data_IF_578196899048
#
_entry.id   IF_578196899048
#
_cell.length_a   1.000
_cell.length_b   1.000
_cell.length_c   1.000
_cell.angle_alpha   90.00
_cell.angle_beta   90.00
_cell.angle_gamma   90.00
#
_symmetry.space_group_name_H-M   'P 1'
#
loop_
_entity.id
_entity.type
_entity.pdbx_description
1 polymer ?
#
# COMPACT_ATOMS: atom_id res chain seq x y z
N UNK A 1 10.32 20.71 7.74
CA UNK A 1 10.88 20.05 6.72
C UNK A 1 11.50 20.13 5.92
N UNK A 2 13.11 21.19 6.02
CA UNK A 2 13.48 21.92 4.96
C UNK A 2 14.80 21.46 4.58
N UNK A 3 14.91 20.32 4.53
CA UNK A 3 16.53 19.43 4.37
C UNK A 3 16.15 18.23 3.71
N UNK A 4 15.22 17.96 3.25
CA UNK A 4 14.98 16.18 2.40
C UNK A 4 15.41 16.64 1.41
N UNK A 5 16.77 15.58 1.40
CA UNK A 5 17.34 15.39 0.04
C UNK A 5 17.12 14.05 -0.84
N UNK A 6 17.32 13.95 -2.07
CA UNK A 6 17.12 12.87 -3.00
C UNK A 6 17.72 11.47 -2.47
N UNK A 7 19.16 11.81 -1.49
CA UNK A 7 19.78 10.71 -0.88
C UNK A 7 18.59 10.29 0.40
N UNK A 8 18.48 11.09 0.85
CA UNK A 8 17.66 11.16 2.24
C UNK A 8 16.12 9.96 1.77
N UNK A 9 15.77 10.59 0.79
CA UNK A 9 14.54 9.74 -0.06
C UNK A 9 14.55 8.33 -0.58
N UNK A 10 15.84 8.37 -0.94
CA UNK A 10 16.25 7.39 -1.52
C UNK A 10 16.54 6.18 -0.14
N UNK A 11 16.87 6.46 0.84
CA UNK A 11 16.96 5.98 2.15
C UNK A 11 15.84 5.18 2.67
N UNK A 12 15.25 6.11 2.75
CA UNK A 12 13.52 6.09 3.25
C UNK A 12 13.05 4.79 2.50
N UNK A 13 13.15 4.83 1.39
CA UNK A 13 12.78 3.58 0.57
C UNK A 13 12.94 2.62 0.30
N UNK A 14 14.41 2.34 0.78
CA UNK A 14 15.34 1.51 0.97
C UNK A 14 14.42 0.73 2.32
N UNK A 15 14.88 1.98 3.44
CA UNK A 15 14.26 1.06 4.70
C UNK A 15 13.13 0.21 4.80
N UNK A 16 12.15 1.27 4.16
CA UNK A 16 10.22 0.97 4.59
C UNK A 16 9.95 0.47 3.71
N UNK A 17 10.34 0.62 2.64
CA UNK A 17 9.61 -0.12 0.96
C UNK A 17 10.13 -1.49 0.89
N UNK A 18 11.92 -1.26 0.46
CA UNK A 18 12.80 -2.22 -0.13
C UNK A 18 12.79 -3.59 1.11
N UNK A 19 12.93 -3.41 2.45
CA UNK A 19 13.15 -4.36 2.90
C UNK A 19 11.94 -5.06 3.35
N UNK A 20 10.96 -4.39 3.31
CA UNK A 20 9.16 -5.21 3.87
C UNK A 20 8.93 -5.37 2.60
N UNK A 21 8.70 -4.97 1.65
CA UNK A 21 8.17 -5.78 0.43
C UNK A 21 9.02 -5.99 -0.99
N UNK A 22 10.27 -6.38 -0.53
CA UNK A 22 11.11 -6.31 -2.26
C UNK A 22 11.18 -4.95 -2.97
N UNK A 23 12.13 -5.36 -3.81
CA UNK A 23 12.17 -4.67 -5.23
C UNK A 23 11.20 -4.40 -5.82
N UNK A 24 10.15 -3.29 -6.10
CA UNK A 24 9.11 -3.10 -7.24
C UNK A 24 9.30 -2.88 -8.59
N UNK A 25 8.97 -3.85 -9.27
CA UNK A 25 9.69 -3.86 -11.21
C UNK A 25 9.20 -2.07 -11.48
N UNK A 26 8.04 -1.25 -11.12
CA UNK A 26 7.97 0.00 -11.47
C UNK A 26 8.22 0.97 -10.14
N UNK A 27 8.50 1.55 -10.10
CA UNK A 27 8.83 3.10 -9.13
C UNK A 27 7.82 3.79 -9.77
N UNK A 28 6.53 4.05 -9.35
CA UNK A 28 5.85 5.61 -10.26
C UNK A 28 5.50 6.57 -9.13
N UNK A 29 6.14 7.98 -9.79
CA UNK A 29 6.24 9.27 -8.61
C UNK A 29 5.52 10.19 -9.66
N UNK A 30 5.67 11.64 -8.45
CA UNK A 30 5.52 12.67 -9.11
C UNK A 30 6.54 13.25 -9.67
N UNK A 31 6.33 14.78 -10.41
CA UNK A 31 7.87 15.15 -11.12
C UNK A 31 8.31 15.99 -9.80
N UNK A 32 8.21 15.55 -8.38
CA UNK A 32 9.44 15.86 -7.34
C UNK A 32 10.88 15.86 -7.98
N UNK A 33 11.77 16.96 -7.21
CA UNK A 33 12.90 17.31 -7.90
C UNK A 33 13.45 16.05 -7.22
N UNK A 34 13.26 15.72 -5.94
CA UNK A 34 13.86 14.29 -5.54
C UNK A 34 13.90 13.22 -6.18
N UNK A 35 12.58 12.63 -6.60
CA UNK A 35 12.59 11.63 -7.73
C UNK A 35 13.06 11.55 -8.97
N UNK A 36 13.08 12.84 -9.20
CA UNK A 36 13.86 13.04 -10.94
C UNK A 36 14.92 13.32 -10.65
N UNK A 37 15.53 13.40 -9.37
CA UNK A 37 17.22 13.46 -9.32
C UNK A 37 18.04 11.67 -9.90
N UNK A 38 19.20 12.15 -10.27
CA UNK A 38 20.14 11.34 -10.90
C UNK A 38 20.63 10.53 -9.24
N UNK A 39 20.37 10.82 -8.23
CA UNK A 39 20.76 9.68 -7.24
C UNK A 39 19.60 8.81 -7.20
N UNK A 40 18.34 9.38 -7.22
CA UNK A 40 17.04 8.48 -7.29
C UNK A 40 16.92 7.84 -8.73
N UNK A 41 17.36 7.85 -9.62
CA UNK A 41 17.53 7.22 -10.50
C UNK A 41 18.53 5.84 -10.77
N UNK A 42 19.73 6.59 -9.97
CA UNK A 42 20.89 5.24 -10.01
C UNK A 42 20.37 4.40 -8.68
N UNK A 43 19.71 4.98 -8.06
CA UNK A 43 19.36 4.21 -6.60
C UNK A 43 18.06 2.97 -7.41
N UNK A 44 17.32 3.37 -8.52
CA UNK A 44 16.32 2.89 -9.31
C UNK A 44 16.84 1.72 -9.96
N UNK A 45 18.25 2.00 -10.54
CA UNK A 45 18.36 1.29 -11.45
C UNK A 45 19.51 -0.17 -10.73
N UNK A 46 20.05 0.70 -9.61
CA UNK A 46 20.81 -0.98 -8.66
C UNK A 46 19.74 -1.47 -7.85
N UNK A 47 18.87 -1.30 -7.94
CA UNK A 47 17.41 -2.19 -7.90
C UNK A 47 16.59 -2.71 -8.69
N UNK A 48 16.90 -2.66 -9.95
CA UNK A 48 16.71 -3.50 -11.38
C UNK A 48 14.72 -2.81 -11.21
N UNK A 49 14.36 -1.68 -10.62
CA UNK A 49 13.19 -1.42 -10.76
C UNK A 49 13.35 -0.63 -11.99
N UNK A 50 12.16 0.11 -12.64
CA UNK A 50 11.62 1.20 -13.42
C UNK A 50 10.68 2.30 -12.71
N UNK A 51 11.58 3.50 -12.96
CA UNK A 51 11.19 4.33 -12.75
C UNK A 51 10.41 5.02 -13.30
N UNK A 52 8.86 5.76 -13.39
CA UNK A 52 8.29 6.71 -13.85
C UNK A 52 8.08 7.72 -13.37
N UNK A 53 7.95 9.21 -13.91
CA UNK A 53 7.27 9.99 -13.70
C UNK A 53 5.98 10.14 -14.39
N UNK A 54 5.05 10.38 -13.11
CA UNK A 54 3.04 10.87 -13.78
C UNK A 54 3.43 11.66 -14.39
N UNK A 55 2.58 11.89 -15.31
CA UNK A 55 1.91 13.22 -16.47
C UNK A 55 1.37 14.18 -15.57
N UNK A 56 1.79 15.64 -15.96
CA UNK A 56 1.37 16.50 -15.21
C UNK A 56 -0.14 16.55 -15.40
N UNK A 57 -1.03 16.58 -14.18
CA UNK A 57 -2.58 16.87 -14.43
C UNK A 57 -3.27 15.21 -15.18
N UNK A 58 -3.51 14.13 -13.91
CA UNK A 58 -3.73 12.52 -14.71
C UNK A 58 -4.73 12.68 -13.02
N UNK A 59 -5.36 12.94 -12.46
CA UNK A 59 -6.38 12.92 -11.12
C UNK A 59 -6.71 11.44 -11.20
N UNK A 60 -7.30 10.68 -12.27
CA UNK A 60 -7.79 9.35 -12.50
C UNK A 60 -6.57 8.62 -12.29
N UNK A 61 -5.32 8.59 -12.65
CA UNK A 61 -4.19 7.56 -12.38
C UNK A 61 -3.52 7.41 -11.07
N UNK A 62 -3.40 8.86 -10.10
CA UNK A 62 -2.97 8.80 -8.73
C UNK A 62 -3.88 8.58 -7.70
N UNK A 63 -5.45 9.43 -8.00
CA UNK A 63 -6.24 8.95 -7.58
C UNK A 63 -6.06 8.16 -6.07
N UNK A 64 -6.03 6.69 -6.49
CA UNK A 64 -5.76 5.83 -5.43
C UNK A 64 -4.87 6.02 -4.43
N UNK A 65 -3.93 6.62 -4.56
CA UNK A 65 -2.26 6.77 -4.33
C UNK A 65 -2.78 7.89 -2.75
N UNK A 66 -3.18 9.45 -3.92
CA UNK A 66 -3.60 10.36 -3.25
C UNK A 66 -4.98 9.91 -1.85
N UNK A 67 -6.01 9.17 -1.96
CA UNK A 67 -6.63 8.56 -1.10
C UNK A 67 -6.24 7.99 0.09
N UNK A 68 -5.36 7.35 -0.19
CA UNK A 68 -4.41 6.75 1.04
C UNK A 68 -4.05 7.53 1.75
N UNK A 69 -2.88 8.81 1.27
CA UNK A 69 -2.07 9.74 1.58
C UNK A 69 -2.64 10.44 2.36
N UNK A 70 -4.30 11.33 1.91
CA UNK A 70 -5.38 11.60 2.78
C UNK A 70 -6.17 10.82 3.71
N UNK A 71 -6.10 9.85 3.85
CA UNK A 71 -6.60 9.04 4.97
C UNK A 71 -5.63 9.02 6.03
N UNK A 72 -4.42 9.01 6.15
CA UNK A 72 -3.23 8.67 7.05
C UNK A 72 -2.77 10.12 7.61
N UNK A 73 -2.91 11.31 6.24
CA UNK A 73 -2.72 12.60 6.98
C UNK A 73 -4.01 12.76 7.84
N UNK A 74 -5.34 12.67 7.50
CA UNK A 74 -6.60 12.69 8.09
C UNK A 74 -6.37 12.17 9.36
N UNK A 75 -6.23 11.05 9.97
CA UNK A 75 -5.98 10.26 11.05
C UNK A 75 -5.06 10.90 12.09
N UNK A 76 -3.95 11.20 11.12
CA UNK A 76 -2.46 12.02 12.04
C UNK A 76 -3.55 13.47 12.39
N UNK A 77 -3.65 14.11 11.55
CA UNK A 77 -3.90 15.24 12.31
C UNK A 77 -4.96 15.27 13.08
N UNK A 78 -6.15 14.65 13.33
CA UNK A 78 -6.88 14.09 14.44
C UNK A 78 -6.14 14.05 15.47
N UNK A 79 -5.28 13.23 15.45
CA UNK A 79 -4.52 12.35 16.29
C UNK A 79 -3.59 13.92 17.27
N UNK A 80 -2.71 14.77 16.63
CA UNK A 80 -2.16 16.06 16.80
C UNK A 80 -2.90 16.73 17.19
N UNK A 81 -3.78 17.46 17.15
CA UNK A 81 -5.21 18.59 17.08
C UNK A 81 -5.13 18.63 18.98
N UNK A 82 -4.76 17.26 19.43
CA UNK A 82 -4.62 17.41 20.89
C UNK A 82 -3.19 17.79 20.97
N UNK A 83 -3.35 18.75 22.18
CA UNK A 83 -2.15 19.41 22.61
C UNK A 83 -1.17 18.73 23.68
N UNK A 84 -1.56 17.37 24.43
CA UNK A 84 -1.34 16.35 25.05
C UNK A 84 -0.50 15.47 23.72
N UNK A 85 -0.79 15.39 22.95
CA UNK A 85 -0.13 14.00 22.02
C UNK A 85 0.67 14.64 20.86
N UNK A 86 1.93 14.51 21.21
CA UNK A 86 2.72 15.70 20.96
C UNK A 86 3.76 14.03 19.97
N UNK A 87 3.34 13.26 20.34
CA UNK A 87 4.10 11.94 19.93
C UNK A 87 3.47 10.85 18.48
N UNK A 88 3.25 11.96 17.79
CA UNK A 88 2.69 11.52 16.49
C UNK A 88 3.14 11.04 15.54
N UNK A 89 4.86 10.92 15.43
CA UNK A 89 5.82 10.42 14.50
C UNK A 89 5.34 8.44 15.46
N UNK A 90 5.61 8.50 16.78
CA UNK A 90 5.68 6.62 17.33
C UNK A 90 4.25 6.25 16.69
N UNK A 91 3.16 7.32 16.86
CA UNK A 91 1.65 7.19 16.26
C UNK A 91 0.68 6.73 14.71
N UNK A 92 1.74 7.58 14.26
CA UNK A 92 1.83 7.18 12.94
C UNK A 92 2.21 5.93 12.55
N UNK A 93 3.21 4.83 13.03
CA UNK A 93 3.05 3.63 12.27
C UNK A 93 2.24 2.98 13.10
N UNK A 94 1.83 3.24 13.83
CA UNK A 94 0.32 2.00 14.66
C UNK A 94 -0.79 2.56 13.66
N UNK A 95 -0.69 4.13 12.84
CA UNK A 95 -1.99 4.06 12.11
C UNK A 95 -1.87 3.68 11.33
N UNK A 96 -0.80 3.48 10.03
CA UNK A 96 -0.16 2.93 9.24
C UNK A 96 -0.75 1.33 9.47
N UNK A 97 -0.48 0.76 10.12
CA UNK A 97 -0.52 -0.77 11.00
C UNK A 97 -1.95 -1.03 11.06
N UNK A 98 -2.61 0.01 10.94
CA UNK A 98 -4.33 -0.31 11.58
C UNK A 98 -5.03 0.30 10.16
N UNK A 99 -4.45 1.08 9.69
CA UNK A 99 -5.18 1.37 8.24
C UNK A 99 -4.85 0.17 7.37
N UNK A 100 -3.64 -0.19 7.02
CA UNK A 100 -3.32 -1.67 6.68
C UNK A 100 -4.46 -3.09 7.01
N UNK A 101 -4.63 -3.06 8.37
CA UNK A 101 -4.98 -3.98 8.69
C UNK A 101 -6.96 -3.83 8.24
N UNK A 102 -7.24 -2.71 8.28
CA UNK A 102 -8.64 -2.43 7.87
C UNK A 102 -9.06 -2.95 6.81
N UNK A 103 -10.90 -3.29 6.26
CA UNK A 103 -10.95 -3.68 5.67
C UNK A 103 -11.12 -2.58 4.29
N UNK A 104 -10.86 -2.75 3.51
CA UNK A 104 -10.61 -1.95 2.20
C UNK A 104 -12.26 -2.09 1.21
N UNK A 105 -12.62 -1.50 1.66
CA UNK A 105 -14.58 -1.24 0.86
C UNK A 105 -14.46 -1.18 -0.51
N UNK A 106 -13.77 -1.04 -1.49
CA UNK A 106 -13.04 -1.49 -2.36
C UNK A 106 -12.33 -2.88 -3.04
N UNK A 107 -11.73 -2.95 -2.29
CA UNK A 107 -10.87 -4.31 -3.05
C UNK A 107 -11.55 -5.83 -1.80
N UNK A 108 -12.40 -5.26 -1.18
CA UNK A 108 -13.67 -6.44 -0.03
C UNK A 108 -12.52 -7.68 0.88
N UNK A 109 -11.31 -6.37 0.95
CA UNK A 109 -9.87 -7.73 1.64
C UNK A 109 -9.33 -6.26 2.22
N UNK A 110 -8.25 -6.74 3.66
CA UNK A 110 -7.75 -5.85 3.99
C UNK A 110 -6.00 -5.55 3.01
N UNK A 111 -5.62 -4.59 3.00
CA UNK A 111 -4.29 -4.48 2.52
C UNK A 111 -3.04 -5.42 2.97
N UNK A 112 -3.08 -5.77 3.91
CA UNK A 112 -2.26 -6.09 4.95
C UNK A 112 -2.16 -7.94 4.19
N UNK A 113 -3.29 -8.69 4.60
CA UNK A 113 -3.67 -9.93 3.94
C UNK A 113 -3.26 -9.96 2.26
N UNK A 114 -3.91 -8.68 1.62
CA UNK A 114 -3.39 -8.92 -0.21
C UNK A 114 -1.65 -9.00 -0.12
N UNK A 115 -1.13 -8.45 0.96
CA UNK A 115 0.26 -8.30 0.38
C UNK A 115 1.01 -9.14 1.03
N UNK A 116 1.14 -9.54 2.09
CA UNK A 116 1.95 -10.60 3.25
C UNK A 116 1.08 -12.20 2.60
N UNK A 117 -0.15 -12.38 2.33
CA UNK A 117 -0.91 -13.76 2.00
C UNK A 117 -1.57 -14.34 3.38
N UNK A 118 -1.30 -13.45 4.78
CA UNK A 118 -1.77 -13.88 6.07
C UNK A 118 -1.99 -12.91 6.76
N UNK A 119 -3.22 -13.08 7.87
CA UNK A 119 -3.40 -12.41 8.62
C UNK A 119 -3.58 -12.45 10.23
N UNK A 120 -3.34 -11.45 11.13
CA UNK A 120 -3.40 -11.73 12.27
C UNK A 120 -3.54 -12.86 13.11
N UNK A 121 -4.78 -12.93 12.84
CA UNK A 121 -5.67 -14.10 12.97
C UNK A 121 -5.29 -15.84 12.71
N UNK A 122 -4.98 -15.80 11.14
CA UNK A 122 -4.48 -16.89 10.56
C UNK A 122 -3.18 -17.51 11.12
N UNK A 123 -2.36 -16.54 11.77
CA UNK A 123 -0.94 -16.50 12.08
C UNK A 123 -1.36 -17.36 13.66
N UNK A 124 -1.78 -16.57 14.40
CA UNK A 124 -2.59 -17.32 15.80
C UNK A 124 -2.84 -18.65 15.52
N UNK A 125 -3.92 -18.73 14.79
CA UNK A 125 -4.64 -20.19 14.47
C UNK A 125 -3.67 -21.17 14.20
N UNK A 126 -2.49 -20.69 13.22
CA UNK A 126 -1.20 -21.95 12.62
C UNK A 126 -0.21 -22.29 14.25
N UNK A 127 -0.26 -21.37 14.74
CA UNK A 127 0.90 -21.47 16.25
C UNK A 127 -0.34 -22.43 17.06
N UNK A 128 -1.44 -22.21 17.29
CA UNK A 128 -2.14 -22.61 18.27
C UNK A 128 -2.75 -24.18 17.81
N UNK A 129 -2.58 -24.31 16.36
CA UNK A 129 -2.42 -25.59 16.05
C UNK A 129 -1.52 -26.26 16.71
N UNK A 130 -0.21 -25.96 15.68
CA UNK A 130 1.31 -26.40 16.30
C UNK A 130 1.06 -26.74 17.31
N UNK A 131 0.69 -26.27 18.38
CA UNK A 131 1.36 -26.11 20.19
C UNK A 131 0.17 -27.19 20.55
N UNK A 132 -0.77 -27.65 20.40
CA UNK A 132 -2.06 -28.55 20.43
C UNK A 132 -1.31 -30.27 20.33
N UNK A 133 -0.61 -30.18 18.67
CA UNK A 133 -0.51 -31.61 18.64
C UNK A 133 1.29 -32.16 18.91
N UNK A 134 1.62 -31.56 19.87
CA UNK A 134 3.24 -31.90 20.04
C UNK A 134 4.32 -32.20 19.08
N UNK A 135 3.93 -31.93 17.30
CA UNK A 135 5.29 -32.10 16.82
C UNK A 135 4.79 -31.64 15.80
N UNK A 136 5.66 -30.59 15.49
CA UNK A 136 5.80 -29.77 14.35
C UNK A 136 5.61 -30.98 12.71
N UNK A 137 5.22 -31.51 12.86
CA UNK A 137 5.02 -32.13 11.22
C UNK A 137 5.13 -31.47 10.28
N UNK A 138 6.53 -31.34 9.60
CA UNK A 138 6.80 -30.03 8.45
C UNK A 138 5.78 -30.09 6.86
N UNK A 139 5.51 -31.16 6.68
CA UNK A 139 4.02 -31.40 5.72
C UNK A 139 2.66 -30.78 6.44
N UNK A 140 2.38 -30.56 6.78
CA UNK A 140 1.41 -29.89 7.68
C UNK A 140 1.65 -28.78 7.64
N UNK A 141 2.75 -28.03 8.26
CA UNK A 141 3.11 -26.60 7.38
C UNK A 141 3.21 -26.18 6.10
N UNK A 142 3.38 -27.09 5.10
CA UNK A 142 3.68 -26.90 3.91
C UNK A 142 2.35 -27.32 3.05
N UNK A 143 1.31 -28.00 3.54
CA UNK A 143 0.07 -28.14 2.92
C UNK A 143 -0.63 -26.87 3.78
N UNK A 144 -0.78 -25.98 4.71
CA UNK A 144 -1.35 -25.07 5.32
C UNK A 144 -0.91 -23.98 4.51
N UNK A 145 0.80 -23.66 4.21
CA UNK A 145 1.34 -22.42 3.14
C UNK A 145 0.38 -22.68 2.06
N UNK A 146 0.57 -23.97 0.99
CA UNK A 146 -0.16 -24.25 -0.88
C UNK A 146 -1.62 -23.80 0.07
N UNK A 147 -2.01 -23.94 0.97
CA UNK A 147 -3.69 -23.38 1.07
C UNK A 147 -3.63 -21.99 1.11
N UNK A 148 -2.65 -21.51 1.90
CA UNK A 148 -2.73 -19.62 2.24
C UNK A 148 -2.56 -19.14 0.98
N UNK A 149 -1.49 -19.83 0.07
CA UNK A 149 -1.10 -19.40 -0.88
C UNK A 149 -1.85 -19.08 -1.77
N UNK A 150 -3.02 -20.15 -2.03
CA UNK A 150 -4.19 -20.09 -3.17
C UNK A 150 -4.84 -19.43 -2.86
N UNK A 151 -5.59 -19.32 -1.42
CA UNK A 151 -6.78 -18.52 -1.02
C UNK A 151 -6.28 -17.17 -1.06
N UNK A 152 -4.78 -16.65 -0.80
CA UNK A 152 -4.36 -15.67 -1.47
C UNK A 152 -4.25 -14.92 -2.99
N UNK A 153 -3.80 -15.63 -3.73
CA UNK A 153 -4.22 -15.30 -5.20
C UNK A 153 -5.68 -15.56 -6.03
N UNK A 154 -6.72 -16.06 -5.04
CA UNK A 154 -8.09 -15.68 -5.20
C UNK A 154 -8.29 -14.37 -4.92
N UNK A 155 -8.15 -13.96 -3.73
CA UNK A 155 -8.52 -12.69 -2.90
C UNK A 155 -7.27 -11.22 -4.46
N UNK A 156 -6.45 -11.81 -4.46
CA UNK A 156 -5.70 -10.90 -5.06
C UNK A 156 -6.25 -10.51 -6.70
N UNK A 157 -6.89 -11.76 -7.32
CA UNK A 157 -7.45 -11.73 -8.32
C UNK A 157 -8.84 -10.75 -8.41
N UNK A 158 -9.78 -11.56 -6.98
CA UNK A 158 -10.97 -10.54 -7.09
C UNK A 158 -10.63 -9.52 -6.71
N UNK A 159 -9.95 -8.95 -5.75
CA UNK A 159 -9.51 -7.22 -5.37
C UNK A 159 -8.86 -6.67 -6.84
N UNK A 160 -8.00 -6.95 -7.61
CA UNK A 160 -7.80 -6.47 -8.74
C UNK A 160 -9.21 -5.74 -9.44
N UNK A 161 -9.85 -7.19 -10.01
CA UNK A 161 -11.00 -6.84 -10.61
C UNK A 161 -12.23 -5.99 -10.22
N UNK A 162 -12.12 -5.30 -8.74
CA UNK A 162 -13.28 -4.95 -8.18
C UNK A 162 -12.39 -3.38 -8.19
N UNK A 163 -10.96 -3.57 -7.87
CA UNK A 163 -10.27 -2.61 -8.28
C UNK A 163 -10.82 -1.74 -9.81
N UNK A 164 -10.52 -2.77 -10.35
CA UNK A 164 -10.72 -2.26 -12.20
C UNK A 164 -12.22 -1.78 -12.23
N UNK A 165 -13.04 -2.92 -11.69
CA UNK A 165 -14.77 -1.31 -12.01
C UNK A 165 -15.31 -0.98 -11.44
N UNK A 166 -14.54 -0.51 -10.21
CA UNK A 166 -14.58 0.75 -9.51
C UNK A 166 -14.26 2.10 -10.21
N UNK A 167 -12.74 1.63 -11.21
CA UNK A 167 -12.04 2.96 -11.53
C UNK A 167 -12.90 2.93 -12.70
N UNK A 168 -13.77 2.28 -13.56
CA UNK A 168 -14.08 2.00 -14.76
C UNK A 168 -15.48 3.03 -14.73
N UNK A 169 -16.29 2.59 -13.33
CA UNK A 169 -17.48 3.50 -12.80
C UNK A 169 -16.53 4.60 -12.46
N UNK A 170 -15.96 5.33 -11.93
CA UNK A 170 -15.43 6.04 -11.15
C UNK A 170 -14.96 7.12 -12.65
N UNK A 171 -14.52 6.81 -13.52
CA UNK A 171 -13.80 7.28 -14.39
C UNK A 171 -15.96 7.74 -15.76
N UNK A 172 -16.31 6.91 -15.88
CA UNK A 172 -17.67 6.92 -16.04
C UNK A 172 -18.28 8.32 -15.41
N UNK A 173 -18.73 8.24 -14.49
CA UNK A 173 -19.35 9.09 -13.50
C UNK A 173 -18.40 10.77 -13.94
N UNK A 174 -17.43 10.60 -13.96
CA UNK A 174 -16.42 12.03 -13.58
C UNK A 174 -16.72 12.30 -15.17
N UNK A 175 -16.81 11.64 -16.39
CA UNK A 175 -16.95 11.58 -17.63
C UNK A 175 -18.77 11.96 -17.73
N UNK A 176 -19.61 11.95 -17.64
CA UNK A 176 -20.73 12.31 -17.26
C UNK A 176 -20.78 13.62 -16.78
N UNK A 177 -20.48 13.53 -15.79
CA UNK A 177 -20.47 14.99 -14.71
C UNK A 177 -20.01 16.18 -16.01
N UNK A 178 -18.74 16.07 -16.39
CA UNK A 178 -18.17 16.93 -17.33
C UNK A 178 -18.74 17.28 -18.92
N UNK A 179 -19.90 16.33 -18.88
CA UNK A 179 -20.28 16.61 -20.19
C UNK A 179 -21.55 17.37 -19.50
N UNK A 180 -22.27 17.00 -18.48
CA UNK A 180 -23.79 18.17 -17.84
C UNK A 180 -23.33 19.28 -17.72
N UNK A 181 -21.88 19.99 -17.24
CA UNK A 181 -21.36 21.35 -17.30
C UNK A 181 -20.96 21.83 -18.87
N UNK A 182 -20.67 21.05 -20.17
CA UNK A 182 -20.78 21.61 -20.91
C UNK A 182 -21.78 21.97 -21.68
N UNK A 183 -22.62 21.35 -21.67
CA UNK A 183 -23.91 21.38 -22.09
C UNK A 183 -24.99 22.63 -21.36
N UNK A 184 -24.43 23.21 -20.67
CA UNK A 184 -24.95 24.56 -19.83
C UNK A 184 -24.47 25.82 -20.38
#
# INVERSE_FOLDING_TARGET
>A
MSDTTAFKVAQVFEECTYRRFGAPSLIRHDRDPRFMSEVFQAFAEMMQSRSRATLSYRPQANGQQERSVKTVMQSVNVYAEDRLQQDWDEIAEHLVFAINNSMDTTRKETPFYLVHGWDASSTMKAMTTSLRHGIPKQSEALAWRREINRQQEVAWRMAQEYQHTEKSRRARLHNDALKGIVAK
#
